data_IF_020955701039
#
_entry.id   IF_020955701039
#
_cell.length_a   1.000
_cell.length_b   1.000
_cell.length_c   1.000
_cell.angle_alpha   90.00
_cell.angle_beta   90.00
_cell.angle_gamma   90.00
#
_symmetry.space_group_name_H-M   'P 1'
#
loop_
_entity.id
_entity.type
_entity.pdbx_description
1 polymer ?
#
# COMPACT_ATOMS: atom_id res chain seq x y z
N UNK A 1 -16.59 9.34 -2.49
CA UNK A 1 -15.05 9.36 -2.55
C UNK A 1 -15.09 8.17 -3.27
N UNK A 2 -13.78 8.73 -4.22
CA UNK A 2 -13.32 7.60 -5.25
C UNK A 2 -12.49 7.04 -4.57
N UNK A 3 -12.62 5.55 -5.72
CA UNK A 3 -11.54 4.43 -5.07
C UNK A 3 -9.61 4.72 -5.63
N UNK A 4 -9.02 4.09 -4.85
CA UNK A 4 -7.17 4.43 -5.00
C UNK A 4 -6.84 3.00 -4.22
N UNK A 5 -5.39 2.94 -4.70
CA UNK A 5 -4.50 1.78 -4.27
C UNK A 5 -3.70 2.67 -3.37
N UNK A 6 -3.39 2.08 -2.68
CA UNK A 6 -2.53 2.22 -0.74
C UNK A 6 -1.65 1.24 -1.15
N UNK A 7 -0.40 1.64 -1.10
CA UNK A 7 0.86 0.47 -0.69
C UNK A 7 1.23 0.69 0.51
N UNK A 8 2.28 -0.11 1.15
CA UNK A 8 2.55 -0.26 2.83
C UNK A 8 2.95 0.62 3.48
N UNK A 9 3.76 1.37 2.34
CA UNK A 9 4.66 2.73 3.01
C UNK A 9 3.06 3.69 3.41
N UNK A 10 1.84 3.97 3.18
CA UNK A 10 1.19 4.67 3.60
C UNK A 10 0.57 3.90 4.54
N UNK A 11 0.07 2.63 4.25
CA UNK A 11 -0.65 1.80 5.49
C UNK A 11 0.32 1.57 6.88
N UNK A 12 1.49 1.63 6.31
CA UNK A 12 2.62 1.65 8.02
C UNK A 12 2.12 2.15 8.89
N UNK A 13 1.58 3.60 8.67
CA UNK A 13 0.83 4.55 9.34
C UNK A 13 0.03 4.39 9.94
N UNK A 14 -0.67 3.47 9.52
CA UNK A 14 -2.18 3.04 10.24
C UNK A 14 -1.81 2.10 11.55
N UNK A 15 -0.26 1.76 11.74
CA UNK A 15 -0.17 0.74 12.43
C UNK A 15 0.86 1.41 13.16
N UNK A 16 1.21 2.29 13.28
CA UNK A 16 2.50 3.21 13.73
C UNK A 16 1.68 4.45 14.30
N UNK A 17 1.43 4.83 15.40
CA UNK A 17 0.72 6.30 15.56
C UNK A 17 1.41 7.34 15.12
N UNK A 18 2.79 6.97 15.70
CA UNK A 18 4.07 8.05 15.58
C UNK A 18 4.27 8.64 13.94
N UNK A 19 3.80 8.06 12.95
CA UNK A 19 3.82 7.94 11.67
C UNK A 19 2.60 8.73 11.13
N UNK A 20 1.37 9.20 11.64
CA UNK A 20 0.06 9.06 10.97
C UNK A 20 0.27 10.70 10.58
N UNK A 21 -0.61 10.96 9.38
CA UNK A 21 -0.22 12.26 9.16
C UNK A 21 -2.38 12.54 8.77
N UNK A 22 -2.67 13.70 8.18
CA UNK A 22 -3.54 14.16 7.98
C UNK A 22 -3.95 12.80 6.86
N UNK A 23 -2.90 12.70 5.84
CA UNK A 23 -2.97 11.87 4.60
C UNK A 23 -3.86 10.36 4.64
N UNK A 24 -2.08 10.20 5.64
CA UNK A 24 -2.79 8.26 6.35
C UNK A 24 -3.69 8.14 7.11
N UNK A 25 -4.20 8.85 7.78
CA UNK A 25 -5.66 8.66 8.02
C UNK A 25 -7.02 8.95 7.13
N UNK A 26 -6.81 9.85 6.32
CA UNK A 26 -7.62 10.02 5.60
C UNK A 26 -7.72 8.76 4.69
N UNK A 27 -7.18 8.12 4.37
CA UNK A 27 -6.19 7.03 3.25
C UNK A 27 -7.28 5.78 4.20
N UNK A 28 -6.77 5.83 5.86
CA UNK A 28 -7.28 4.83 6.70
C UNK A 28 -9.04 5.25 6.54
N UNK A 29 -9.80 6.31 6.59
CA UNK A 29 -11.19 6.50 6.44
C UNK A 29 -11.55 6.05 5.42
N UNK A 30 -11.02 6.02 4.79
CA UNK A 30 -11.95 5.28 2.98
C UNK A 30 -11.52 3.77 3.21
N UNK A 31 -10.97 2.73 3.73
CA UNK A 31 -11.01 1.75 4.10
C UNK A 31 -12.63 1.41 4.22
N UNK A 32 -13.42 2.04 5.22
CA UNK A 32 -14.70 2.01 5.37
C UNK A 32 -15.46 2.30 4.62
N UNK A 33 -15.53 2.93 3.64
CA UNK A 33 -16.26 3.14 2.32
C UNK A 33 -15.99 1.66 1.66
N UNK A 34 -15.32 1.15 0.94
CA UNK A 34 -14.86 -0.07 0.54
C UNK A 34 -14.25 0.58 -0.67
N UNK A 35 -13.03 2.08 -0.70
CA UNK A 35 -12.74 2.92 -1.80
C UNK A 35 -11.02 2.48 -1.92
N UNK A 36 -10.62 1.39 -0.94
CA UNK A 36 -9.10 1.26 -1.26
C UNK A 36 -8.76 -0.05 -1.79
N UNK A 37 -7.85 -0.43 -2.58
CA UNK A 37 -7.54 -1.25 -3.27
C UNK A 37 -5.62 -1.86 -2.54
N UNK A 38 -6.15 -3.00 -2.62
CA UNK A 38 -4.54 -3.53 -2.39
C UNK A 38 -4.04 -4.31 -3.43
N UNK A 39 -3.12 -4.81 -3.94
CA UNK A 39 -2.64 -5.81 -4.55
C UNK A 39 -2.35 -7.03 -2.70
N UNK A 40 -2.31 -8.28 -3.82
CA UNK A 40 -2.70 -9.56 -2.36
C UNK A 40 -1.21 -9.46 -1.71
N UNK A 41 0.01 -9.18 -2.14
CA UNK A 41 1.43 -8.89 -1.79
C UNK A 41 1.20 -8.00 -0.33
N UNK A 42 0.57 -7.14 -0.50
CA UNK A 42 0.21 -6.15 0.45
C UNK A 42 0.46 -7.13 1.67
N UNK A 43 -0.59 -7.96 2.01
CA UNK A 43 -0.89 -8.71 3.06
C UNK A 43 0.78 -9.41 3.69
N UNK A 44 1.48 -9.64 3.15
CA UNK A 44 3.39 -10.22 2.88
C UNK A 44 3.88 -9.11 3.76
N UNK A 45 3.51 -8.29 3.24
CA UNK A 45 4.70 -6.88 3.59
C UNK A 45 3.96 -6.26 4.63
N UNK A 46 2.49 -5.82 5.08
CA UNK A 46 2.05 -5.43 6.00
C UNK A 46 2.05 -6.75 7.79
N UNK A 47 2.24 -7.84 7.25
CA UNK A 47 3.23 -9.07 7.58
C UNK A 47 4.57 -8.93 8.08
N UNK A 48 5.03 -8.69 7.09
CA UNK A 48 7.48 -8.60 7.46
C UNK A 48 7.13 -7.09 8.67
N UNK A 49 6.28 -5.83 7.95
CA UNK A 49 6.34 -5.30 8.62
C UNK A 49 6.15 -4.98 10.48
N UNK A 50 5.68 -5.76 10.64
CA UNK A 50 4.81 -6.15 12.10
C UNK A 50 6.04 -6.88 12.69
N UNK A 51 6.29 -7.94 11.98
CA UNK A 51 7.31 -8.65 12.72
C UNK A 51 9.00 -8.41 12.54
N UNK A 52 8.96 -6.98 11.96
CA UNK A 52 10.48 -6.01 11.87
C UNK A 52 9.93 -5.74 12.78
N UNK A 53 9.35 -4.97 13.41
CA UNK A 53 8.84 -3.60 14.35
C UNK A 53 9.01 -4.55 15.82
N UNK A 54 8.64 -5.58 16.02
CA UNK A 54 8.56 -6.76 16.96
C UNK A 54 10.14 -6.88 16.78
N UNK A 55 10.84 -7.35 16.06
CA UNK A 55 12.29 -7.50 16.13
C UNK A 55 13.32 -6.37 16.65
N UNK A 56 12.95 -5.62 16.56
CA UNK A 56 13.49 -3.89 16.67
C UNK A 56 12.91 -3.17 17.63
N UNK A 57 12.11 -3.74 18.63
CA UNK A 57 11.56 -3.69 19.93
C UNK A 57 10.78 -2.37 19.80
N UNK A 58 10.15 -2.15 19.06
CA UNK A 58 8.99 -1.12 18.77
C UNK A 58 7.87 -1.57 19.59
N UNK A 59 7.39 -2.71 19.40
CA UNK A 59 6.24 -3.27 20.03
C UNK A 59 6.74 -4.56 20.28
N UNK A 60 5.70 -4.99 21.24
CA UNK A 60 5.68 -6.79 22.19
C UNK A 60 5.51 -7.78 21.38
N UNK A 61 5.18 -9.00 21.31
CA UNK A 61 4.33 -10.09 20.75
C UNK A 61 2.69 -9.67 20.63
N UNK A 62 2.51 -9.06 21.61
CA UNK A 62 0.82 -8.97 21.77
C UNK A 62 0.49 -8.20 21.31
N UNK A 63 1.18 -6.76 21.47
CA UNK A 63 0.47 -5.35 20.54
C UNK A 63 0.58 -5.98 18.62
N UNK A 64 1.85 -7.07 18.45
CA UNK A 64 1.45 -6.96 17.04
C UNK A 64 0.80 -8.37 16.55
N UNK A 65 0.72 -9.00 17.40
CA UNK A 65 -1.19 -9.54 16.66
C UNK A 65 -2.10 -9.16 17.05
N UNK A 66 -2.34 -8.16 17.99
CA UNK A 66 -3.68 -7.08 17.62
C UNK A 66 -3.71 -6.64 16.59
N UNK A 67 -2.45 -6.04 15.88
CA UNK A 67 -2.66 -5.18 14.85
C UNK A 67 -2.45 -6.02 13.70
N UNK A 68 -1.68 -7.58 13.61
CA UNK A 68 -2.35 -8.35 13.23
C UNK A 68 -4.12 -8.40 12.62
N UNK A 69 -4.58 -8.85 13.71
CA UNK A 69 -5.90 -8.28 13.68
C UNK A 69 -6.58 -7.73 13.26
N UNK A 70 -5.94 -6.07 13.25
CA UNK A 70 -6.59 -5.47 13.05
C UNK A 70 -6.58 -4.90 11.60
N UNK A 71 -5.50 -5.46 10.68
CA UNK A 71 -5.69 -5.23 9.81
C UNK A 71 -6.36 -6.31 8.95
N UNK A 72 -6.94 -7.41 9.51
CA UNK A 72 -7.41 -8.10 9.05
C UNK A 72 -9.06 -8.05 9.10
N UNK A 73 -9.37 -6.77 9.98
CA UNK A 73 -10.60 -6.07 9.69
C UNK A 73 -10.68 -5.37 9.16
N UNK A 74 -9.77 -4.72 8.51
CA UNK A 74 -10.21 -3.40 7.44
C UNK A 74 -10.35 -4.01 6.28
N UNK A 75 -11.79 -3.03 5.60
CA UNK A 75 -12.53 -3.44 4.48
C UNK A 75 -11.77 -2.84 3.28
N UNK A 76 -10.15 -3.49 2.82
CA UNK A 76 -9.91 -3.65 1.88
C UNK A 76 -10.05 -4.16 0.68
N UNK A 77 -10.39 -3.86 -0.83
CA UNK A 77 -10.54 -4.97 -1.65
C UNK A 77 -9.21 -5.25 -2.18
N UNK A 78 -8.74 -6.57 -1.93
CA UNK A 78 -7.80 -7.40 -2.39
C UNK A 78 -7.92 -7.90 -3.38
N UNK A 79 -7.20 -7.11 -4.87
CA UNK A 79 -6.62 -7.49 -6.03
C UNK A 79 -5.80 -9.21 -6.25
N UNK A 80 -6.50 -10.29 -6.73
CA UNK A 80 -6.39 -11.43 -6.54
C UNK A 80 -5.91 -11.65 -7.86
N UNK A 81 -6.25 -11.18 -8.74
CA UNK A 81 -6.31 -11.26 -10.18
C UNK A 81 -4.69 -12.24 -10.62
N UNK A 82 -4.26 -12.79 -11.19
CA UNK A 82 -2.61 -13.53 -11.39
C UNK A 82 -1.95 -12.50 -12.34
N UNK A 83 -1.20 -11.61 -12.20
CA UNK A 83 -0.35 -10.80 -13.23
C UNK A 83 1.15 -11.88 -13.55
N UNK A 84 1.13 -11.74 -14.58
CA UNK A 84 2.23 -12.66 -15.26
C UNK A 84 3.73 -11.78 -14.71
N UNK A 85 4.57 -12.31 -14.48
CA UNK A 85 6.16 -11.84 -14.15
C UNK A 85 6.80 -11.35 -15.62
N UNK A 86 6.71 -11.32 -16.43
CA UNK A 86 6.81 -10.68 -17.71
C UNK A 86 6.24 -9.10 -17.93
N UNK A 87 5.64 -8.88 -17.04
CA UNK A 87 4.23 -7.80 -17.06
C UNK A 87 4.83 -7.00 -15.94
N UNK A 88 5.05 -7.64 -14.68
CA UNK A 88 5.90 -7.38 -13.55
C UNK A 88 7.57 -6.46 -14.34
N UNK A 89 7.92 -8.03 -14.60
CA UNK A 89 9.35 -7.04 -14.87
C UNK A 89 9.87 -5.99 -16.10
N UNK A 90 8.94 -5.78 -17.31
CA UNK A 90 8.86 -5.04 -17.72
C UNK A 90 8.15 -3.50 -17.29
N UNK A 91 7.47 -3.47 -16.68
CA UNK A 91 7.10 -2.51 -15.77
C UNK A 91 8.05 -1.52 -14.79
N UNK A 92 8.64 -2.70 -13.95
CA UNK A 92 9.89 -2.62 -12.70
C UNK A 92 11.29 -2.20 -13.59
N UNK A 93 11.57 -2.25 -14.95
CA UNK A 93 12.76 -2.62 -15.42
C UNK A 93 12.62 -0.97 -16.26
N UNK A 94 11.18 -0.82 -16.72
CA UNK A 94 11.47 0.71 -17.39
C UNK A 94 11.12 1.76 -16.50
N UNK A 95 10.88 1.34 -14.65
CA UNK A 95 11.12 3.02 -14.03
C UNK A 95 11.72 2.39 -12.93
N UNK A 96 12.37 1.63 -12.77
CA UNK A 96 13.43 1.38 -12.16
C UNK A 96 12.92 0.97 -10.70
N UNK A 97 11.98 0.32 -10.50
CA UNK A 97 11.18 -0.37 -9.51
C UNK A 97 11.36 -1.99 -8.98
N UNK A 98 11.58 -1.96 -7.91
CA UNK A 98 11.66 -3.40 -7.63
C UNK A 98 10.11 -3.76 -8.22
N UNK A 99 10.19 -5.31 -7.63
CA UNK A 99 8.48 -6.10 -8.86
C UNK A 99 7.57 -5.78 -7.71
N UNK A 100 8.37 -5.54 -6.23
CA UNK A 100 7.00 -5.85 -5.62
C UNK A 100 6.25 -4.24 -5.45
N UNK A 101 7.28 -3.31 -5.73
CA UNK A 101 6.84 -1.99 -6.23
C UNK A 101 5.70 -1.67 -7.20
N UNK A 102 6.72 -2.35 -8.57
CA UNK A 102 5.59 -2.50 -10.00
C UNK A 102 4.22 -3.09 -9.95
N UNK A 103 4.11 -3.86 -8.68
CA UNK A 103 2.46 -5.06 -8.26
C UNK A 103 2.14 -3.95 -7.96
N UNK A 104 1.98 -2.54 -7.40
CA UNK A 104 1.00 -1.49 -6.76
C UNK A 104 0.78 -0.39 -8.41
N UNK A 105 1.78 -0.42 -8.95
CA UNK A 105 1.58 0.89 -10.50
C UNK A 105 0.76 0.07 -11.01
N UNK A 106 1.43 -1.66 -11.40
CA UNK A 106 0.27 -2.07 -12.64
C UNK A 106 -1.07 -2.36 -11.85
N UNK A 107 -1.16 -2.46 -10.49
CA UNK A 107 -2.58 -2.64 -10.25
C UNK A 107 -3.52 -0.97 -10.58
N UNK A 108 -2.86 0.02 -9.74
CA UNK A 108 -3.58 1.13 -10.41
C UNK A 108 -3.59 1.57 -11.75
N UNK A 109 -2.27 0.86 -13.09
CA UNK A 109 -2.90 1.40 -14.20
C UNK A 109 -3.68 0.49 -14.80
N UNK A 110 -4.07 -0.86 -14.43
CA UNK A 110 -4.93 -1.82 -14.55
C UNK A 110 -6.53 -1.34 -14.64
N UNK A 111 -6.64 -0.87 -13.14
CA UNK A 111 -7.74 -0.68 -12.53
C UNK A 111 -8.36 0.76 -12.97
N UNK A 112 -7.10 1.86 -13.38
CA UNK A 112 -7.38 3.07 -13.52
C UNK A 112 -7.52 3.82 -12.56
N UNK A 113 -6.77 3.75 -11.52
CA UNK A 113 -7.08 4.18 -9.86
C UNK A 113 -5.87 4.98 -9.56
N UNK A 114 -6.05 6.13 -8.95
CA UNK A 114 -5.02 7.10 -8.00
C UNK A 114 -4.16 5.80 -7.58
N UNK A 115 -3.27 6.66 -6.91
CA UNK A 115 -2.01 5.43 -5.97
C UNK A 115 -1.30 6.08 -5.20
N UNK A 116 -1.87 5.50 -3.91
CA UNK A 116 -1.32 6.74 -2.22
C UNK A 116 0.03 5.78 -1.89
N UNK A 117 1.17 6.44 -2.37
CA UNK A 117 2.61 6.37 -1.90
C UNK A 117 3.31 7.31 -1.18
N UNK A 118 4.39 6.85 -0.21
CA UNK A 118 5.38 7.96 0.12
C UNK A 118 6.64 7.46 -0.63
N UNK A 119 6.91 6.23 -0.98
CA UNK A 119 7.75 6.00 -2.16
C UNK A 119 8.40 6.92 -3.36
N UNK A 120 9.78 7.23 -3.00
CA UNK A 120 9.91 8.19 -3.94
C UNK A 120 10.29 7.57 -5.35
N UNK A 121 10.73 6.64 -5.38
CA UNK A 121 10.91 5.95 -6.97
C UNK A 121 9.49 5.30 -6.91
N UNK A 122 8.88 4.86 -6.62
CA UNK A 122 7.49 5.25 -7.18
C UNK A 122 6.64 6.03 -7.25
N UNK A 123 6.75 7.24 -6.42
CA UNK A 123 6.36 8.69 -6.76
C UNK A 123 6.45 8.73 -8.75
N UNK A 124 7.31 9.05 -8.77
CA UNK A 124 8.42 9.40 -9.72
C UNK A 124 8.28 8.39 -11.01
N UNK A 125 7.87 7.10 -11.20
CA UNK A 125 7.16 6.40 -11.91
C UNK A 125 5.83 6.68 -12.22
N UNK A 126 5.14 7.15 -10.80
CA UNK A 126 4.11 7.45 -11.54
C UNK A 126 3.98 8.82 -12.11
N UNK A 127 4.45 9.92 -11.90
CA UNK A 127 4.39 10.45 -12.81
C UNK A 127 5.06 10.89 -14.61
N UNK A 128 5.54 9.48 -14.67
CA UNK A 128 6.06 9.32 -15.76
C UNK A 128 4.75 8.05 -16.51
N UNK A 129 4.03 7.98 -15.78
CA UNK A 129 2.95 6.65 -15.62
C UNK A 129 1.26 7.06 -16.18
N UNK A 130 1.55 8.68 -15.44
CA UNK A 130 0.23 9.43 -16.08
C UNK A 130 -0.50 8.57 -14.46
N UNK A 131 0.07 8.54 -13.65
CA UNK A 131 -0.88 7.79 -12.17
C UNK A 131 -1.09 8.96 -11.31
N UNK A 132 -2.20 9.62 -11.24
CA UNK A 132 -2.08 10.19 -9.91
C UNK A 132 -2.18 10.14 -8.02
N UNK A 133 -1.72 10.86 -7.61
CA UNK A 133 -2.00 10.53 -6.38
C UNK A 133 -3.69 10.65 -5.84
N UNK A 134 -4.22 10.29 -4.51
CA UNK A 134 -5.70 10.44 -4.65
C UNK A 134 -5.98 11.94 -4.08
N UNK A 135 -7.48 12.22 -4.37
CA UNK A 135 -6.77 13.62 -3.83
C UNK A 135 -7.29 13.73 -2.10
N UNK A 136 -6.31 13.52 -1.06
CA UNK A 136 -6.62 13.72 -0.19
C UNK A 136 -6.44 14.58 0.85
N UNK A 137 -6.29 15.12 2.09
CA UNK A 137 -6.39 16.12 3.03
C UNK A 137 -4.16 15.94 3.20
N UNK A 138 -3.69 16.77 3.04
CA UNK A 138 -2.22 16.60 3.79
C UNK A 138 -1.76 16.92 4.85
#
# INVERSE_FOLDING_TARGET
MAAFVVDASVAAAWLLPDEATPFTEAALLATAAGEVWVPALWLLEMGNLLLSAQRRKRIDSAKRQQLATACDALRLRIDREPVAITALDTLAARHQLTTCDAAYLELALRRGLPLATFDTALLAAMGLAGVAAPDLPR
#
